data_IF_472074045675
#
_entry.id   IF_472074045675
#
_cell.length_a   1.000
_cell.length_b   1.000
_cell.length_c   1.000
_cell.angle_alpha   90.00
_cell.angle_beta   90.00
_cell.angle_gamma   90.00
#
_symmetry.space_group_name_H-M   'P 1'
#
loop_
_entity.id
_entity.type
_entity.pdbx_description
1 polymer ?
#
# COMPACT_ATOMS: atom_id res chain seq x y z
N UNK A 1 -10.03 12.55 -5.89
CA UNK A 1 -8.85 11.73 -4.97
C UNK A 1 -8.34 12.74 -3.87
N UNK A 2 -8.79 12.43 -2.68
CA UNK A 2 -7.96 12.83 -1.62
C UNK A 2 -6.82 13.45 -1.63
N UNK A 3 -5.62 14.76 -1.99
CA UNK A 3 -4.66 14.53 -1.85
C UNK A 3 -3.72 13.63 -1.14
N UNK A 4 -2.51 12.74 -1.14
CA UNK A 4 -2.45 11.66 -0.92
C UNK A 4 -1.67 12.14 0.32
N UNK A 5 -0.92 13.42 0.36
CA UNK A 5 -0.63 14.53 1.62
C UNK A 5 -1.60 14.61 2.37
N UNK A 6 -2.69 14.61 2.06
CA UNK A 6 -3.72 16.09 3.56
C UNK A 6 -4.47 14.55 4.00
N UNK A 7 -4.21 14.55 5.56
CA UNK A 7 -5.05 13.56 6.30
C UNK A 7 -6.06 14.66 7.55
N UNK A 8 -7.07 14.33 7.17
CA UNK A 8 -7.99 15.34 7.89
C UNK A 8 -8.15 14.90 9.76
N UNK A 9 -7.28 14.02 10.14
CA UNK A 9 -6.85 13.89 11.64
C UNK A 9 -5.71 13.51 11.91
N UNK A 10 -4.76 13.86 10.95
CA UNK A 10 -3.69 13.75 11.29
C UNK A 10 -3.38 15.28 12.54
N UNK A 11 -2.35 14.88 13.44
CA UNK A 11 -2.17 15.61 14.98
C UNK A 11 -1.47 16.37 14.44
N UNK A 12 -1.33 17.84 15.37
CA UNK A 12 -0.20 18.40 14.49
C UNK A 12 1.32 18.53 14.43
N UNK A 13 1.49 17.74 15.91
CA UNK A 13 3.12 17.66 16.03
C UNK A 13 3.49 16.47 14.99
N UNK A 14 2.44 15.40 14.17
CA UNK A 14 3.07 14.66 13.33
C UNK A 14 2.74 15.13 11.69
N UNK A 15 2.36 16.52 11.72
CA UNK A 15 2.56 17.42 10.49
C UNK A 15 3.43 18.21 10.27
N UNK A 16 4.09 18.73 11.50
CA UNK A 16 5.36 19.58 11.86
C UNK A 16 6.14 18.31 11.28
N UNK A 17 6.75 17.73 11.73
CA UNK A 17 7.60 16.43 11.69
C UNK A 17 7.67 16.29 9.77
N UNK A 18 6.65 15.66 9.45
CA UNK A 18 6.43 15.49 7.97
C UNK A 18 6.93 16.72 7.17
N UNK A 19 6.50 17.43 7.90
CA UNK A 19 6.87 18.84 6.49
C UNK A 19 8.13 19.50 7.21
N UNK A 20 8.89 18.36 8.21
CA UNK A 20 10.02 19.29 9.02
C UNK A 20 11.38 18.79 8.24
N UNK A 21 12.67 18.83 8.47
CA UNK A 21 13.82 17.88 8.48
C UNK A 21 13.94 16.83 9.27
N UNK A 22 13.13 16.88 10.30
CA UNK A 22 13.02 15.75 11.23
C UNK A 22 12.01 14.24 11.13
N UNK A 23 11.50 14.60 9.45
CA UNK A 23 11.14 13.57 8.99
C UNK A 23 11.89 12.28 9.02
N UNK A 24 13.54 12.81 8.61
CA UNK A 24 14.49 12.14 8.25
C UNK A 24 15.16 11.70 9.34
N UNK A 25 14.32 12.18 10.97
CA UNK A 25 15.29 11.84 12.00
C UNK A 25 15.16 10.90 12.35
N UNK A 26 16.14 9.54 13.04
CA UNK A 26 15.65 8.29 13.18
C UNK A 26 15.03 8.49 14.58
N UNK A 27 15.20 9.21 15.36
CA UNK A 27 14.92 9.37 16.60
C UNK A 27 13.31 10.09 16.76
N UNK A 28 12.79 10.36 15.45
CA UNK A 28 11.15 10.67 15.50
C UNK A 28 10.43 9.21 15.11
N UNK A 29 11.25 7.88 14.83
CA UNK A 29 10.48 6.78 14.65
C UNK A 29 9.78 6.29 15.32
N UNK A 30 10.21 6.09 17.00
CA UNK A 30 9.14 5.79 17.94
C UNK A 30 7.74 6.54 17.61
N UNK A 31 8.10 7.60 17.80
CA UNK A 31 6.67 8.63 17.42
C UNK A 31 5.51 8.46 16.25
N UNK A 32 6.12 7.96 14.92
CA UNK A 32 5.75 7.36 14.26
C UNK A 32 5.08 6.32 14.67
N UNK A 33 5.75 5.14 15.21
CA UNK A 33 5.11 4.11 15.29
C UNK A 33 3.94 4.03 16.58
N UNK A 34 3.78 4.58 17.27
CA UNK A 34 2.77 5.50 18.53
C UNK A 34 1.96 5.63 17.65
N UNK A 35 1.87 6.49 16.38
CA UNK A 35 0.92 7.09 15.74
C UNK A 35 0.42 6.18 14.87
N UNK A 36 1.20 4.66 14.98
CA UNK A 36 0.39 3.86 13.87
C UNK A 36 -0.61 3.14 14.72
N UNK A 37 -0.04 2.50 15.95
CA UNK A 37 -0.96 2.00 17.27
C UNK A 37 -2.04 2.44 17.39
N UNK A 38 -2.22 3.71 17.34
CA UNK A 38 -3.03 5.20 17.69
C UNK A 38 -4.02 4.68 16.36
N UNK A 39 -3.45 4.93 14.89
CA UNK A 39 -4.25 4.52 14.03
C UNK A 39 -5.22 3.14 13.71
N UNK A 40 -4.76 2.38 14.43
CA UNK A 40 -5.09 0.70 14.64
C UNK A 40 -5.89 0.99 15.55
N UNK A 41 -6.10 1.28 16.74
CA UNK A 41 -7.10 1.86 17.65
C UNK A 41 -8.03 2.63 17.17
N UNK A 42 -8.36 4.07 16.99
CA UNK A 42 -8.93 4.90 16.14
C UNK A 42 -9.47 5.08 14.68
N UNK A 43 -8.88 3.45 14.28
CA UNK A 43 -9.63 3.47 12.81
C UNK A 43 -9.41 4.25 11.78
N UNK A 44 -8.68 5.31 11.86
CA UNK A 44 -7.95 6.38 10.79
C UNK A 44 -6.99 5.23 10.11
N UNK A 45 -6.21 6.37 9.08
CA UNK A 45 -5.56 5.72 8.05
C UNK A 45 -4.86 6.91 7.58
N UNK A 46 -3.16 6.94 7.80
CA UNK A 46 -2.41 8.34 7.07
C UNK A 46 -1.51 7.74 6.55
N UNK A 47 -1.85 7.70 4.97
CA UNK A 47 -1.10 7.04 4.10
C UNK A 47 0.42 7.62 4.07
N UNK A 48 0.34 9.24 4.44
CA UNK A 48 1.65 9.59 3.98
C UNK A 48 2.73 9.86 5.19
N UNK A 49 1.62 9.73 6.56
CA UNK A 49 2.56 9.40 8.03
C UNK A 49 3.01 8.14 7.50
N UNK A 50 2.67 6.98 7.18
CA UNK A 50 3.17 5.29 6.98
C UNK A 50 3.86 5.31 6.58
N UNK A 51 4.16 5.73 4.97
CA UNK A 51 4.79 5.67 4.03
C UNK A 51 6.06 6.53 4.38
N UNK A 52 5.96 7.48 5.45
CA UNK A 52 7.32 8.19 5.90
C UNK A 52 7.70 6.94 6.90
N UNK A 53 7.32 6.39 7.53
CA UNK A 53 7.91 5.71 8.75
C UNK A 53 8.40 4.63 7.82
N UNK A 54 7.87 4.17 6.82
CA UNK A 54 8.15 2.67 5.80
C UNK A 54 9.32 3.22 5.42
N UNK A 55 9.67 4.81 4.77
CA UNK A 55 10.88 5.18 4.55
C UNK A 55 12.08 5.20 5.42
N UNK A 56 11.46 5.50 6.76
CA UNK A 56 12.81 6.15 7.55
C UNK A 56 13.31 4.80 7.98
N UNK A 57 12.54 3.78 8.30
CA UNK A 57 12.99 2.32 8.19
C UNK A 57 14.18 1.69 7.48
N UNK A 58 13.52 1.91 6.20
CA UNK A 58 14.03 1.26 5.10
C UNK A 58 15.12 1.95 3.74
N UNK A 59 14.83 3.36 3.53
CA UNK A 59 15.81 4.33 3.23
C UNK A 59 16.73 5.17 4.00
N UNK A 60 16.51 5.66 5.46
CA UNK A 60 17.78 6.09 6.42
C UNK A 60 18.97 5.48 6.85
N UNK A 61 18.91 3.90 6.64
CA UNK A 61 20.13 2.65 6.87
C UNK A 61 20.66 2.76 5.81
N UNK A 62 20.22 3.39 4.06
CA UNK A 62 20.94 3.37 3.09
C UNK A 62 22.18 4.70 3.07
N UNK A 63 21.67 5.96 4.06
CA UNK A 63 22.64 6.40 4.19
C UNK A 63 23.78 6.20 5.18
N UNK A 64 23.22 5.97 6.75
CA UNK A 64 23.98 6.12 7.74
C UNK A 64 25.15 5.41 7.62
N UNK A 65 24.80 4.04 6.84
CA UNK A 65 25.68 2.96 6.71
C UNK A 65 26.88 3.30 5.59
N UNK A 66 26.52 4.10 4.73
CA UNK A 66 27.38 4.60 3.50
C UNK A 66 28.39 5.52 4.61
N UNK A 67 28.00 6.21 5.42
CA UNK A 67 28.56 7.94 5.67
C UNK A 67 29.67 6.91 6.37
N UNK A 68 28.99 5.64 7.80
CA UNK A 68 30.08 5.19 8.58
C UNK A 68 30.86 4.48 8.05
N UNK A 69 30.63 3.65 6.75
CA UNK A 69 31.52 2.96 6.61
C UNK A 69 32.77 3.88 5.38
N UNK A 70 32.02 4.83 4.85
CA UNK A 70 33.10 5.36 4.23
C UNK A 70 33.93 6.33 5.16
N UNK A 71 33.56 6.96 6.62
CA UNK A 71 34.31 7.40 7.37
C UNK A 71 35.28 6.79 8.16
N UNK A 72 34.71 5.29 8.23
CA UNK A 72 36.01 4.51 8.63
C UNK A 72 36.94 3.89 7.50
N UNK A 73 36.92 3.74 6.42
CA UNK A 73 37.69 3.68 5.16
C UNK A 73 38.77 4.90 4.60
N UNK A 74 38.06 5.82 4.85
CA UNK A 74 38.83 7.22 5.18
C UNK A 74 39.56 7.53 6.21
N UNK A 75 39.18 7.12 7.42
CA UNK A 75 40.22 7.12 8.81
C UNK A 75 41.09 5.82 8.28
N UNK A 76 41.38 4.88 7.50
CA UNK A 76 41.86 3.73 7.59
C UNK A 76 43.00 4.28 6.60
N UNK A 77 42.34 5.01 5.00
CA UNK A 77 43.68 5.89 4.80
C UNK A 77 44.31 6.87 5.15
N UNK A 78 43.75 7.70 5.69
CA UNK A 78 44.72 9.10 6.22
C UNK A 78 45.42 8.33 7.73
N UNK A 79 45.14 7.63 8.29
CA UNK A 79 46.52 7.13 9.01
C UNK A 79 47.09 6.57 8.13
N UNK A 80 47.33 6.36 7.03
CA UNK A 80 49.07 6.55 6.31
C UNK A 80 49.48 7.38 6.32
N UNK A 81 50.84 7.58 6.36
CA UNK A 81 51.64 8.14 6.47
C UNK A 81 52.20 9.38 5.35
N UNK A 82 52.10 8.66 3.76
CA UNK A 82 52.41 9.33 2.44
C UNK A 82 51.27 9.91 1.85
N UNK A 83 51.52 11.25 2.39
CA UNK A 83 50.21 11.99 2.23
C UNK A 83 50.48 12.46 0.43
N UNK A 84 51.42 12.44 0.01
CA UNK A 84 51.95 12.93 -1.49
C UNK A 84 51.89 12.65 -2.61
N UNK A 85 50.66 11.79 -2.67
CA UNK A 85 49.57 11.29 -4.36
C UNK A 85 48.44 11.24 -4.04
N UNK A 86 47.62 12.03 -2.93
CA UNK A 86 46.07 11.74 -2.75
C UNK A 86 45.16 12.96 -3.18
N UNK A 87 45.51 14.03 -3.63
CA UNK A 87 45.31 15.35 -4.04
C UNK A 87 43.85 15.28 -5.12
N UNK A 88 43.98 14.43 -6.57
CA UNK A 88 43.08 14.55 -7.32
C UNK A 88 42.22 13.56 -7.21
N UNK A 89 42.36 12.47 -6.37
CA UNK A 89 41.16 11.05 -6.48
C UNK A 89 39.58 11.64 -6.27
N UNK A 90 39.30 12.54 -5.54
CA UNK A 90 38.10 12.83 -5.14
C UNK A 90 36.98 12.80 -6.28
N UNK A 91 37.46 13.46 -7.69
CA UNK A 91 36.14 13.57 -8.75
C UNK A 91 36.41 12.30 -9.45
N UNK A 92 37.52 11.21 -9.63
CA UNK A 92 37.31 9.84 -10.25
C UNK A 92 37.06 8.98 -9.29
N UNK A 93 37.29 9.20 -8.40
CA UNK A 93 36.24 7.75 -7.21
C UNK A 93 35.18 8.05 -7.00
N UNK A 94 34.30 8.75 -7.71
CA UNK A 94 32.90 8.97 -7.99
C UNK A 94 32.51 7.68 -8.84
N UNK A 95 33.24 8.12 -10.03
CA UNK A 95 32.99 7.03 -10.76
C UNK A 95 33.50 5.60 -10.98
N UNK A 96 34.49 5.25 -10.35
CA UNK A 96 35.07 3.71 -9.93
C UNK A 96 34.23 3.18 -9.01
N UNK A 97 33.80 3.94 -7.77
CA UNK A 97 32.63 3.09 -6.94
C UNK A 97 31.22 3.69 -7.10
N UNK A 98 30.46 4.38 -7.98
CA UNK A 98 28.95 4.29 -8.22
C UNK A 98 28.58 3.13 -9.08
N UNK A 99 29.59 2.58 -9.57
CA UNK A 99 29.39 1.06 -9.71
C UNK A 99 29.45 -0.38 -8.70
N UNK A 100 29.93 -0.21 -7.69
CA UNK A 100 30.59 -0.57 -6.55
C UNK A 100 29.48 -0.51 -5.26
N UNK A 101 29.12 0.82 -5.30
CA UNK A 101 28.26 1.07 -4.43
C UNK A 101 26.82 0.71 -5.17
N UNK A 102 26.50 0.72 -6.18
CA UNK A 102 25.47 0.44 -7.13
C UNK A 102 25.10 -0.70 -6.73
N UNK A 103 26.06 -2.02 -7.01
CA UNK A 103 26.00 -2.98 -6.70
C UNK A 103 26.02 -3.79 -5.16
N UNK A 104 26.40 -3.23 -4.67
CA UNK A 104 26.27 -3.23 -2.97
C UNK A 104 25.31 -2.09 -2.48
N UNK A 105 24.87 -0.66 -3.21
CA UNK A 105 23.79 -0.26 -2.45
C UNK A 105 22.32 -1.24 -2.29
N UNK A 106 22.26 -2.31 -2.62
CA UNK A 106 21.50 -3.44 -2.82
C UNK A 106 21.70 -4.69 -2.11
N UNK A 107 23.08 -4.47 -1.24
CA UNK A 107 23.78 -5.59 -0.44
C UNK A 107 23.78 -4.89 1.07
N UNK A 108 24.21 -3.52 1.11
CA UNK A 108 24.61 -2.67 2.07
C UNK A 108 23.62 -2.70 3.30
N UNK A 109 23.17 -3.92 4.09
CA UNK A 109 23.35 -4.02 5.50
C UNK A 109 21.57 -3.27 5.74
N UNK A 110 20.89 -3.46 5.79
CA UNK A 110 19.76 -3.05 6.66
C UNK A 110 20.05 -3.69 8.01
N UNK A 111 19.91 -2.39 8.92
CA UNK A 111 19.77 -3.11 10.34
C UNK A 111 18.63 -4.36 10.74
N UNK A 112 18.63 -5.22 10.62
CA UNK A 112 17.32 -5.98 10.51
C UNK A 112 16.90 -6.31 12.11
N UNK A 113 17.89 -5.61 13.05
CA UNK A 113 17.10 -4.95 14.04
C UNK A 113 16.33 -4.29 14.38
N UNK A 114 16.40 -3.19 13.29
CA UNK A 114 15.33 -1.99 13.40
C UNK A 114 14.04 -2.29 13.03
N UNK A 115 14.30 -3.53 11.90
CA UNK A 115 12.92 -4.04 11.29
C UNK A 115 11.54 -4.00 11.85
N UNK A 116 10.82 -3.15 12.19
CA UNK A 116 9.91 -3.89 13.42
C UNK A 116 8.86 -4.27 12.12
N UNK A 117 9.19 -5.70 12.19
CA UNK A 117 7.80 -6.53 11.50
C UNK A 117 6.92 -6.17 12.05
N UNK A 118 6.08 -6.00 13.26
CA UNK A 118 4.76 -5.28 13.88
C UNK A 118 4.23 -4.28 12.88
N UNK A 119 4.98 -3.21 13.00
CA UNK A 119 4.53 -1.97 12.71
C UNK A 119 4.18 -1.69 10.92
N UNK A 120 5.06 -3.01 10.59
CA UNK A 120 5.43 -2.73 8.85
C UNK A 120 3.95 -3.79 8.48
N UNK A 121 3.79 -4.67 9.49
CA UNK A 121 2.57 -5.61 9.13
C UNK A 121 1.46 -4.57 9.16
N UNK A 122 1.48 -4.12 10.60
CA UNK A 122 0.21 -3.04 10.73
C UNK A 122 -0.29 -2.38 9.93
N UNK A 123 0.65 -1.58 9.38
CA UNK A 123 0.84 -0.57 8.40
C UNK A 123 0.14 -1.62 6.71
N UNK A 124 0.58 -2.57 6.81
CA UNK A 124 0.06 -3.27 5.35
C UNK A 124 -1.56 -3.55 5.75
N UNK A 125 -1.55 -4.26 6.72
CA UNK A 125 -2.97 -4.98 7.15
C UNK A 125 -3.89 -3.71 7.43
N UNK A 126 -3.69 -2.41 7.98
CA UNK A 126 -4.20 -0.82 7.54
C UNK A 126 -4.65 -0.22 6.12
N UNK A 127 -3.50 -0.47 4.90
CA UNK A 127 -3.79 -0.39 4.07
C UNK A 127 -4.50 -1.28 3.23
N UNK A 128 -4.09 -2.41 3.63
CA UNK A 128 -5.86 -3.68 3.26
C UNK A 128 -7.29 -2.79 3.23
N UNK A 129 -7.44 -2.01 4.52
CA UNK A 129 -8.88 -1.36 5.54
C UNK A 129 -9.20 -0.28 3.93
N UNK A 130 -8.13 0.32 3.40
CA UNK A 130 -8.92 1.39 2.11
C UNK A 130 -8.30 1.08 0.73
N UNK A 131 -8.43 -0.24 0.44
CA UNK A 131 -9.15 -0.29 -1.22
C UNK A 131 -10.00 -0.02 -1.92
N UNK A 132 -9.75 0.10 -3.11
CA UNK A 132 -8.72 0.82 -4.09
C UNK A 132 -7.93 1.47 -3.56
N UNK A 133 -6.80 1.60 -3.20
CA UNK A 133 -5.97 2.72 -2.62
C UNK A 133 -4.43 2.21 -3.02
N UNK A 134 -3.24 3.03 -3.66
CA UNK A 134 -2.11 2.35 -4.07
C UNK A 134 -1.25 1.95 -2.93
N UNK A 135 -1.65 2.86 -1.73
CA UNK A 135 -1.16 2.52 -0.41
C UNK A 135 -0.69 1.04 0.09
N UNK A 136 -1.32 -0.11 -0.39
CA UNK A 136 -0.97 -1.26 -0.09
C UNK A 136 0.44 -1.25 -0.69
N UNK A 137 0.49 -1.26 -2.31
CA UNK A 137 1.14 -1.34 -3.57
C UNK A 137 2.91 -0.64 -3.31
N UNK A 138 2.10 0.48 -2.42
CA UNK A 138 3.38 1.32 -2.37
C UNK A 138 4.40 1.26 -1.41
N UNK A 139 3.41 0.92 0.31
CA UNK A 139 3.93 0.47 1.05
C UNK A 139 5.02 -0.94 0.78
N UNK A 140 4.23 -1.92 -0.26
CA UNK A 140 5.44 -3.10 -0.68
C UNK A 140 6.54 -2.55 -1.52
N UNK A 141 6.46 -1.77 -2.44
CA UNK A 141 7.34 -1.10 -3.31
C UNK A 141 8.60 -0.47 -2.04
N UNK A 142 8.12 -0.17 -0.85
CA UNK A 142 9.33 0.07 -0.02
C UNK A 142 10.20 -0.98 0.60
N UNK A 143 9.31 -2.41 0.74
CA UNK A 143 10.18 -2.99 1.25
C UNK A 143 11.23 -3.75 0.42
N UNK A 144 11.88 -4.69 0.99
CA UNK A 144 13.31 -5.33 0.65
C UNK A 144 12.54 -6.11 -0.53
N UNK A 145 13.60 -6.61 -1.86
CA UNK A 145 13.02 -7.54 -2.35
C UNK A 145 13.01 -8.90 -2.29
N UNK A 146 13.62 -9.57 -1.18
CA UNK A 146 13.57 -10.73 -0.69
C UNK A 146 11.95 -10.73 0.24
N UNK A 147 11.36 -9.91 0.50
CA UNK A 147 9.78 -9.97 1.08
C UNK A 147 8.88 -9.95 0.05
N UNK A 148 9.49 -10.01 -1.18
CA UNK A 148 8.44 -10.31 -2.53
C UNK A 148 7.64 -11.10 -2.55
N UNK A 149 6.18 -11.37 -2.78
CA UNK A 149 5.10 -12.82 -2.55
C UNK A 149 6.08 -13.72 -3.05
N UNK A 150 6.77 -13.83 -4.68
CA UNK A 150 6.95 -14.84 -5.12
C UNK A 150 8.30 -15.13 -5.12
N UNK A 151 9.07 -15.19 -3.75
CA UNK A 151 10.58 -15.62 -3.73
C UNK A 151 10.10 -17.22 -2.82
N UNK A 152 9.66 -18.11 -3.82
CA UNK A 152 9.71 -19.51 -3.22
C UNK A 152 10.77 -20.24 -2.81
N UNK A 153 12.17 -19.52 -3.72
CA UNK A 153 13.24 -20.76 -4.03
C UNK A 153 13.91 -20.33 -2.74
N UNK A 154 14.41 -19.25 -1.94
CA UNK A 154 15.29 -18.74 -0.97
C UNK A 154 14.71 -19.00 0.43
N UNK A 155 13.43 -18.87 0.90
CA UNK A 155 13.01 -19.12 2.19
C UNK A 155 13.75 -19.87 3.58
N UNK A 156 13.92 -21.03 3.26
CA UNK A 156 14.65 -22.18 3.83
C UNK A 156 15.85 -21.64 4.20
N UNK A 157 16.51 -20.65 3.77
CA UNK A 157 18.32 -20.18 4.29
C UNK A 157 17.88 -18.93 4.98
N UNK A 158 16.96 -18.59 5.39
CA UNK A 158 16.69 -16.94 5.58
C UNK A 158 16.26 -17.24 7.66
N UNK A 159 17.43 -16.51 7.74
CA UNK A 159 16.64 -16.19 10.00
C UNK A 159 15.45 -16.40 9.85
N UNK A 160 14.91 -17.22 10.79
CA UNK A 160 13.64 -17.47 11.31
C UNK A 160 12.65 -16.45 11.31
N UNK A 161 12.82 -15.16 12.14
CA UNK A 161 12.28 -14.12 11.86
C UNK A 161 11.77 -13.65 11.14
N UNK A 162 12.74 -13.54 9.68
CA UNK A 162 12.44 -13.12 8.59
C UNK A 162 11.90 -13.64 7.46
N UNK A 163 11.98 -15.08 7.77
CA UNK A 163 10.58 -16.47 7.01
C UNK A 163 9.62 -15.73 7.45
N UNK A 164 9.14 -15.79 8.58
CA UNK A 164 7.80 -15.57 9.10
C UNK A 164 7.24 -14.04 8.49
N UNK A 165 7.98 -12.86 8.71
CA UNK A 165 8.05 -11.96 7.99
C UNK A 165 7.55 -11.70 6.61
N UNK A 166 8.49 -12.87 6.15
CA UNK A 166 8.09 -12.98 4.37
C UNK A 166 7.05 -13.38 4.50
N UNK A 167 6.18 -14.40 5.32
CA UNK A 167 5.11 -15.32 5.07
C UNK A 167 4.07 -14.49 5.79
N UNK A 168 4.18 -13.66 6.41
CA UNK A 168 3.44 -12.50 6.89
C UNK A 168 2.88 -11.63 5.53
N UNK A 169 4.01 -10.74 5.09
CA UNK A 169 3.74 -10.35 3.50
C UNK A 169 3.08 -10.60 2.24
N UNK A 170 3.27 -12.29 2.15
CA UNK A 170 2.65 -12.57 1.06
C UNK A 170 1.61 -13.11 1.40
N UNK A 171 1.06 -13.38 2.70
CA UNK A 171 -0.34 -13.63 2.84
C UNK A 171 -1.27 -12.85 2.89
N UNK A 172 -0.76 -11.02 3.16
CA UNK A 172 -1.50 -9.92 3.47
C UNK A 172 -1.58 -9.25 1.34
N UNK A 173 -0.66 -9.91 0.75
CA UNK A 173 -0.49 -9.62 -0.61
C UNK A 173 -1.60 -10.73 -1.12
N UNK A 174 -1.66 -12.05 -0.72
CA UNK A 174 -2.82 -12.05 -1.35
C UNK A 174 -4.18 -12.16 -0.80
N UNK A 175 -4.29 -11.59 0.35
CA UNK A 175 -5.54 -10.87 0.59
C UNK A 175 -6.17 -8.78 -0.29
N UNK A 176 -4.81 -8.75 -0.46
CA UNK A 176 -4.78 -7.25 -1.10
C UNK A 176 -5.33 -8.05 -2.70
N UNK A 177 -4.70 -8.90 -3.03
CA UNK A 177 -5.30 -9.64 -4.44
C UNK A 177 -6.45 -9.84 -4.39
N UNK A 178 -7.48 -10.58 -3.63
CA UNK A 178 -8.53 -10.59 -3.56
C UNK A 178 -9.75 -9.54 -3.33
N UNK A 179 -9.19 -8.71 -2.45
CA UNK A 179 -9.86 -7.80 -1.88
C UNK A 179 -9.95 -6.70 -3.56
N UNK A 180 -8.59 -6.51 -4.34
CA UNK A 180 -8.68 -5.77 -5.68
C UNK A 180 -9.77 -6.35 -6.75
N UNK A 181 -9.27 -7.75 -6.85
CA UNK A 181 -10.02 -8.24 -8.01
C UNK A 181 -11.73 -8.26 -7.61
N UNK A 182 -12.30 -8.08 -6.50
CA UNK A 182 -13.17 -7.70 -6.12
C UNK A 182 -14.20 -9.09 -5.61
N UNK A 183 -13.41 -10.23 -5.35
CA UNK A 183 -13.27 -11.83 -4.87
C UNK A 183 -13.61 -11.73 -3.23
N UNK A 184 -14.57 -10.46 -3.12
CA UNK A 184 -14.91 -10.57 -1.28
C UNK A 184 -15.61 -12.21 -0.95
N UNK A 185 -16.68 -12.91 -1.28
CA UNK A 185 -16.68 -14.43 -0.41
C UNK A 185 -15.40 -15.16 -0.29
N UNK A 186 -14.41 -15.28 -1.36
CA UNK A 186 -13.51 -15.82 -1.42
C UNK A 186 -12.00 -14.96 -0.52
N UNK A 187 -12.16 -13.65 -0.42
CA UNK A 187 -11.44 -12.98 0.87
C UNK A 187 -11.60 -13.50 2.68
N UNK A 188 -13.29 -13.68 2.55
CA UNK A 188 -13.51 -13.73 4.02
C UNK A 188 -13.46 -15.21 4.01
N UNK A 189 -13.81 -15.92 3.16
CA UNK A 189 -13.33 -17.94 3.48
C UNK A 189 -11.76 -17.98 3.66
N UNK A 190 -11.04 -17.14 3.18
CA UNK A 190 -9.39 -17.39 3.11
C UNK A 190 -9.25 -16.65 4.47
N UNK A 191 -9.52 -15.00 5.09
CA UNK A 191 -9.17 -15.20 6.45
C UNK A 191 -9.84 -15.76 7.49
N UNK A 192 -10.61 -16.39 7.27
CA UNK A 192 -11.47 -17.02 8.00
C UNK A 192 -10.40 -18.85 8.53
N UNK A 193 -10.54 -18.94 7.19
CA UNK A 193 -9.16 -20.34 6.80
C UNK A 193 -7.89 -20.77 7.45
N UNK A 194 -7.49 -19.90 8.16
CA UNK A 194 -5.65 -19.99 8.55
C UNK A 194 -5.60 -18.81 9.77
N UNK A 195 -5.21 -19.66 11.12
CA UNK A 195 -5.30 -18.44 12.03
C UNK A 195 -4.13 -17.63 12.15
N UNK A 196 -3.13 -17.92 11.13
CA UNK A 196 -2.30 -16.70 10.64
C UNK A 196 -2.78 -15.75 10.25
N UNK A 197 -3.83 -15.45 9.35
CA UNK A 197 -4.46 -14.50 9.00
C UNK A 197 -5.06 -13.71 10.03
N UNK A 198 -5.95 -14.30 11.12
CA UNK A 198 -6.24 -13.80 12.13
C UNK A 198 -5.42 -12.90 12.93
N UNK A 199 -3.89 -13.88 13.05
CA UNK A 199 -3.06 -12.65 13.79
C UNK A 199 -2.81 -11.51 13.22
N UNK A 200 -2.46 -11.88 12.09
CA UNK A 200 -2.17 -10.26 11.49
C UNK A 200 -2.68 -9.31 11.14
N UNK A 201 -4.15 -9.74 11.50
CA UNK A 201 -5.37 -8.43 11.53
C UNK A 201 -5.74 -8.04 12.97
N UNK A 202 -5.23 -8.82 13.98
CA UNK A 202 -6.03 -8.37 15.61
C UNK A 202 -5.44 -7.62 16.10
N UNK A 203 -4.30 -6.67 15.66
CA UNK A 203 -3.96 -5.39 16.43
C UNK A 203 -5.33 -4.36 15.47
N UNK A 204 -5.71 -4.26 14.44
CA UNK A 204 -6.24 -3.50 13.93
C UNK A 204 -8.09 -3.60 14.46
N UNK A 205 -7.95 -2.43 15.33
CA UNK A 205 -9.41 -2.56 16.14
C UNK A 205 -10.51 -2.14 14.61
N UNK A 206 -11.46 -3.61 15.12
CA UNK A 206 -13.06 -3.50 13.66
C UNK A 206 -12.19 -3.28 12.69
N UNK A 207 -10.87 -4.28 12.01
CA UNK A 207 -10.96 -4.65 10.79
C UNK A 207 -11.87 -5.01 10.16
N UNK A 208 -12.02 -5.88 10.40
CA UNK A 208 -13.74 -6.00 9.31
C UNK A 208 -15.19 -5.41 9.16
N UNK A 209 -15.03 -4.58 10.12
CA UNK A 209 -16.31 -3.76 9.98
C UNK A 209 -15.80 -2.46 8.72
N UNK A 210 -14.41 -1.99 9.12
CA UNK A 210 -13.91 -1.00 7.71
C UNK A 210 -13.73 -1.46 6.42
N UNK A 211 -13.15 -2.98 6.74
CA UNK A 211 -13.42 -3.48 5.37
C UNK A 211 -14.81 -4.17 4.79
N UNK A 212 -15.74 -4.07 5.75
CA UNK A 212 -16.99 -4.18 5.54
C UNK A 212 -17.56 -2.74 4.64
N UNK A 213 -17.28 -2.03 5.75
CA UNK A 213 -17.89 -0.18 5.07
C UNK A 213 -17.06 0.06 3.89
N UNK A 214 -15.82 -0.58 3.71
CA UNK A 214 -14.96 0.02 2.20
C UNK A 214 -15.92 -1.24 0.88
N UNK A 215 -15.93 -1.99 1.39
CA UNK A 215 -17.12 -3.35 0.33
C UNK A 215 -17.81 -2.46 -0.15
N UNK A 216 -18.98 -1.54 0.79
CA UNK A 216 -20.26 -1.13 0.23
C UNK A 216 -20.23 -0.04 -0.52
N UNK A 217 -19.02 0.85 0.03
CA UNK A 217 -18.69 1.70 -0.43
C UNK A 217 -18.38 1.91 -1.67
N UNK A 218 -17.51 0.95 -2.71
CA UNK A 218 -17.17 0.20 -3.29
C UNK A 218 -18.32 -0.18 -4.17
N UNK A 219 -19.23 -0.84 -3.73
CA UNK A 219 -20.22 -1.37 -4.28
C UNK A 219 -21.23 -0.78 -4.98
N UNK A 220 -21.39 0.71 -4.30
CA UNK A 220 -22.32 1.77 -3.70
C UNK A 220 -22.02 2.81 -5.44
N UNK A 221 -20.83 2.46 -5.72
CA UNK A 221 -20.23 3.45 -7.48
C UNK A 221 -20.45 2.52 -8.04
N UNK A 222 -20.61 1.45 -8.22
CA UNK A 222 -20.30 0.18 -9.32
C UNK A 222 -22.06 -0.19 -9.35
N UNK A 223 -22.87 -0.10 -8.78
CA UNK A 223 -24.17 -1.03 -8.65
C UNK A 223 -25.35 0.10 -8.34
N UNK A 224 -26.47 0.04 -8.85
CA UNK A 224 -27.70 0.68 -8.79
C UNK A 224 -28.90 0.07 -7.76
N UNK A 225 -28.48 -1.35 -7.89
CA UNK A 225 -29.64 -2.35 -7.26
C UNK A 225 -28.79 -3.82 -7.51
N UNK A 226 -29.13 -3.79 -6.20
CA UNK A 226 -27.70 -5.66 -5.91
C UNK A 226 -29.02 -6.71 -4.99
N UNK A 227 -29.05 -7.66 -5.41
CA UNK A 227 -29.54 -8.79 -4.46
C UNK A 227 -28.92 -9.27 -3.76
N UNK A 228 -29.68 -9.53 -2.54
CA UNK A 228 -29.52 -9.16 -0.87
C UNK A 228 -28.61 -10.38 -1.01
N UNK A 229 -28.94 -11.70 -1.60
CA UNK A 229 -28.05 -12.81 -1.36
C UNK A 229 -26.48 -12.39 -1.56
N UNK A 230 -26.29 -11.98 -2.78
CA UNK A 230 -24.96 -11.31 -3.06
C UNK A 230 -24.28 -10.47 -2.71
N UNK A 231 -25.23 -9.54 -2.04
CA UNK A 231 -24.68 -8.47 -0.81
C UNK A 231 -24.48 -9.28 0.12
N UNK A 232 -24.70 -9.79 0.81
CA UNK A 232 -24.58 -10.78 1.71
C UNK A 232 -23.67 -11.46 2.28
N UNK A 233 -23.47 -12.52 1.16
CA UNK A 233 -22.05 -13.00 0.53
C UNK A 233 -20.66 -12.32 0.54
N UNK A 234 -20.92 -10.95 0.08
CA UNK A 234 -19.73 -9.92 -0.14
C UNK A 234 -19.42 -9.07 1.16
N UNK A 235 -20.42 -8.99 2.57
CA UNK A 235 -20.20 -8.73 3.40
C UNK A 235 -19.91 -9.29 4.27
N UNK A 236 -20.19 -11.05 4.25
CA UNK A 236 -19.81 -11.78 5.20
C UNK A 236 -21.05 -11.81 6.15
N UNK A 237 -22.31 -11.82 6.33
CA UNK A 237 -23.26 -11.07 7.39
C UNK A 237 -24.43 -12.64 7.48
N UNK A 238 -24.48 -13.29 8.26
CA UNK A 238 -24.96 -13.83 8.19
C UNK A 238 -26.41 -13.63 9.13
N UNK A 239 -27.59 -13.42 8.89
CA UNK A 239 -28.37 -13.06 8.63
C UNK A 239 -29.55 -11.67 8.31
N UNK A 240 -30.56 -11.94 8.00
CA UNK A 240 -31.31 -10.90 7.25
C UNK A 240 -31.54 -9.80 8.17
N UNK A 241 -31.62 -10.01 9.06
CA UNK A 241 -31.95 -8.02 10.60
C UNK A 241 -29.95 -7.64 10.21
N UNK A 242 -29.12 -8.27 10.31
CA UNK A 242 -27.85 -7.82 10.33
C UNK A 242 -27.68 -7.32 9.17
N UNK A 243 -27.95 -7.67 7.57
CA UNK A 243 -27.37 -7.06 6.45
C UNK A 243 -28.35 -6.20 6.64
N UNK A 244 -30.02 -5.88 6.76
CA UNK A 244 -30.51 -4.73 7.18
C UNK A 244 -30.06 -3.95 7.76
N UNK A 245 -29.77 -3.83 8.92
CA UNK A 245 -29.20 -2.99 9.84
C UNK A 245 -27.78 -2.10 9.53
N UNK A 246 -27.45 -2.64 8.73
CA UNK A 246 -25.95 -2.42 8.33
C UNK A 246 -25.88 -1.46 7.31
N UNK A 247 -27.11 -2.25 5.83
CA UNK A 247 -27.38 -1.59 5.09
C UNK A 247 -28.13 -0.15 5.11
N UNK A 248 -29.04 -0.23 6.22
CA UNK A 248 -29.97 1.21 6.59
C UNK A 248 -28.95 1.71 7.33
N UNK A 249 -28.10 1.45 8.70
CA UNK A 249 -27.88 2.19 9.51
C UNK A 249 -26.04 2.93 9.18
N UNK A 250 -25.44 2.10 8.41
CA UNK A 250 -23.99 2.29 7.80
C UNK A 250 -24.14 3.25 6.32
N UNK A 251 -24.63 2.38 5.21
CA UNK A 251 -24.58 2.29 3.93
C UNK A 251 -25.58 3.54 3.35
N UNK A 252 -26.51 3.35 4.46
CA UNK A 252 -28.09 4.44 4.03
C UNK A 252 -28.91 4.27 2.60
N UNK A 253 -28.72 3.02 2.82
CA UNK A 253 -29.25 2.45 1.33
C UNK A 253 -30.75 2.09 1.79
N UNK A 254 -32.10 1.40 0.68
CA UNK A 254 -33.38 1.08 0.70
C UNK A 254 -33.04 -0.17 0.56
N UNK A 255 -34.13 -1.08 1.41
CA UNK A 255 -34.15 -2.23 1.08
C UNK A 255 -35.99 -2.36 0.17
N UNK A 256 -35.91 -3.03 -0.68
CA UNK A 256 -37.49 -3.05 -1.10
C UNK A 256 -37.55 -4.97 -1.02
N UNK A 257 -38.88 -5.07 0.05
CA UNK A 257 -39.20 -6.25 0.42
C UNK A 257 -39.69 -5.98 -0.52
N UNK A 258 -40.47 -6.00 -1.53
CA UNK A 258 -41.99 -6.15 -2.14
C UNK A 258 -41.92 -7.44 -2.99
N UNK A 259 -41.16 -8.69 -2.85
CA UNK A 259 -40.92 -9.72 -3.64
C UNK A 259 -41.16 -11.00 -2.99
N UNK A 260 -40.77 -10.50 -1.60
CA UNK A 260 -40.89 -11.66 -0.50
C UNK A 260 -39.81 -11.39 0.53
N UNK A 261 -40.20 -12.24 1.52
CA UNK A 261 -39.09 -12.44 2.72
C UNK A 261 -37.76 -13.23 2.51
N UNK A 262 -37.92 -13.70 1.51
CA UNK A 262 -36.57 -14.72 1.43
C UNK A 262 -35.34 -13.86 0.32
N UNK A 263 -34.21 -14.37 1.02
CA UNK A 263 -33.06 -13.22 0.64
C UNK A 263 -32.63 -13.13 -0.64
N UNK A 264 -32.70 -14.18 -1.38
CA UNK A 264 -33.23 -14.21 -3.05
C UNK A 264 -34.37 -12.93 -3.64
N UNK A 265 -35.32 -12.48 -2.80
CA UNK A 265 -36.64 -11.70 -3.56
C UNK A 265 -35.72 -9.98 -3.33
N UNK A 266 -35.40 -10.44 -2.31
CA UNK A 266 -35.31 -9.05 -1.81
C UNK A 266 -33.90 -8.15 -2.35
N UNK A 267 -34.04 -6.96 -3.26
CA UNK A 267 -33.04 -5.97 -3.76
C UNK A 267 -32.92 -4.90 -3.02
N UNK A 268 -31.61 -4.50 -2.59
CA UNK A 268 -31.15 -3.07 -2.22
C UNK A 268 -31.19 -2.07 -3.38
N UNK A 269 -31.70 -1.05 -3.33
CA UNK A 269 -31.37 0.47 -4.03
C UNK A 269 -30.41 1.02 -3.23
N UNK A 270 -29.54 1.34 -4.12
CA UNK A 270 -28.44 2.33 -3.67
C UNK A 270 -28.61 3.41 -4.39
N UNK A 271 -28.24 4.39 -3.55
CA UNK A 271 -28.75 5.80 -4.13
C UNK A 271 -28.32 6.19 -5.08
N UNK A 272 -28.20 7.26 -6.03
CA UNK A 272 -27.30 7.82 -7.05
C UNK A 272 -26.74 8.70 -6.50
N UNK A 273 -25.49 8.52 -7.04
CA UNK A 273 -24.51 9.18 -6.90
C UNK A 273 -23.88 9.51 -8.07
N UNK A 274 -23.01 10.71 -8.22
CA UNK A 274 -22.10 10.98 -9.40
C UNK A 274 -21.26 10.05 -9.85
N UNK A 275 -21.17 9.21 -9.19
CA UNK A 275 -19.73 8.02 -9.96
C UNK A 275 -20.97 6.72 -10.47
N UNK A 276 -22.19 6.45 -9.69
CA UNK A 276 -23.48 5.41 -10.28
C UNK A 276 -24.08 6.22 -11.20
N UNK A 277 -24.20 7.41 -11.47
CA UNK A 277 -24.97 8.49 -12.50
C UNK A 277 -24.68 7.98 -14.03
N UNK A 278 -25.60 6.88 -14.64
CA UNK A 278 -24.71 6.70 -16.25
C UNK A 278 -25.44 7.80 -17.27
N UNK A 279 -24.08 8.61 -17.09
CA UNK A 279 -23.81 9.95 -18.53
C UNK A 279 -23.37 9.49 -19.14
N UNK A 280 -23.61 9.77 -20.48
CA UNK A 280 -23.77 9.47 -21.93
C UNK A 280 -22.30 10.65 -22.00
N UNK A 281 -21.51 10.49 -21.91
CA UNK A 281 -19.86 11.55 -22.91
C UNK A 281 -19.91 10.92 -24.00
N UNK A 282 -20.20 11.79 -25.23
CA UNK A 282 -19.86 12.20 -26.70
C UNK A 282 -18.27 12.50 -26.29
N UNK A 283 -17.80 11.65 -26.27
CA UNK A 283 -15.99 11.98 -26.59
C UNK A 283 -15.67 11.98 -27.59
N UNK A 284 -15.78 13.39 -27.91
CA UNK A 284 -15.82 13.44 -30.19
C UNK A 284 -14.20 13.83 -29.88
N UNK A 285 -12.69 13.43 -30.51
CA UNK A 285 -11.95 13.83 -30.59
C UNK A 285 -12.28 14.60 -32.00
N UNK A 286 -11.52 16.11 -31.54
CA UNK A 286 -11.43 16.86 -33.44
C UNK A 286 -10.11 16.53 -34.25
N UNK A 287 -10.13 15.10 -34.99
CA UNK A 287 -8.70 14.86 -35.70
C UNK A 287 -9.09 16.05 -36.92
N UNK A 288 -8.25 17.10 -36.74
CA UNK A 288 -7.96 17.46 -38.51
C UNK A 288 -7.17 16.83 -39.39
N UNK A 289 -7.13 16.78 -40.47
CA UNK A 289 -6.71 15.91 -41.59
C UNK A 289 -5.00 16.24 -41.61
N UNK A 290 -5.02 17.59 -40.91
CA UNK A 290 -3.59 18.14 -40.81
C UNK A 290 -2.73 16.55 -40.14
N UNK A 291 -3.81 16.10 -39.18
CA UNK A 291 -2.68 15.48 -38.15
C UNK A 291 -2.88 13.87 -38.26
N UNK A 292 -3.38 13.69 -39.73
CA UNK A 292 -2.87 12.60 -40.74
C UNK A 292 -1.87 12.63 -41.77
N UNK A 293 -1.47 14.20 -42.09
CA UNK A 293 -0.68 14.18 -43.07
C UNK A 293 0.79 13.29 -42.70
N UNK A 294 1.25 13.05 -42.15
CA UNK A 294 2.42 12.09 -41.80
C UNK A 294 2.12 10.42 -42.32
N UNK A 295 0.93 9.92 -42.01
CA UNK A 295 0.13 8.68 -42.46
C UNK A 295 -0.03 9.03 -44.18
N UNK A 296 -0.56 9.90 -44.88
CA UNK A 296 -1.10 10.06 -45.82
C UNK A 296 0.17 10.28 -46.89
N UNK A 297 1.16 10.95 -46.57
CA UNK A 297 2.47 11.09 -46.94
C UNK A 297 3.31 9.68 -47.08
N UNK A 298 3.19 9.00 -46.08
CA UNK A 298 4.13 7.67 -46.25
C UNK A 298 3.11 6.81 -47.16
N UNK A 299 1.90 6.60 -47.25
CA UNK A 299 1.74 6.27 -48.13
C UNK A 299 1.96 6.28 -49.52
N UNK A 300 2.18 7.49 -49.78
CA UNK A 300 2.18 7.89 -51.22
C UNK A 300 3.56 7.64 -51.84
N UNK A 301 4.70 8.02 -50.58
CA UNK A 301 5.70 7.65 -50.61
C UNK A 301 6.14 6.05 -51.32
N UNK A 302 5.97 5.85 -52.78
CA UNK A 302 6.24 4.58 -53.02
C UNK A 302 7.47 3.99 -52.55
N UNK A 303 8.18 2.55 -52.09
CA UNK A 303 9.37 1.62 -51.68
C UNK A 303 10.01 2.56 -53.33
N UNK A 304 11.17 3.06 -53.17
CA UNK A 304 12.39 3.05 -53.99
C UNK A 304 12.69 1.87 -54.40
#
# INVERSE_FOLDING_TARGET
>A
MAVFDKCKTRPQHIEAILNGLDRYNPETTTIFQDYVVQQCEDRTFDAYANLALLKLHFYLMQYLVIDLRIRNYLKRYWSSPDLSVFVPIYENTANIWMPIIGNHLCSYQFNPHLLHTETTTNILAKALTVFPSPAFSLSLALLPAHTQPFASSKISSLPMQTSDFVESVQKLSRLNTLLESAQYPHFWSTLNSDDLYADLVADVSGFEKLVRVRIAVEVGKAFREISADILAQWLDLHGLESLEKFVVDVCGWELDKSAGSDLKSIVARVPRNKENEARGEIKGEKVGIEMFGRVLRRGFEQPA
#
